data_IF_432326609260
#
_entry.id   IF_432326609260
#
_cell.length_a   1.000
_cell.length_b   1.000
_cell.length_c   1.000
_cell.angle_alpha   90.00
_cell.angle_beta   90.00
_cell.angle_gamma   90.00
#
_symmetry.space_group_name_H-M   'P 1'
#
loop_
_entity.id
_entity.type
_entity.pdbx_description
1 polymer ?
#
# COMPACT_ATOMS: atom_id res chain seq x y z
N UNK A 1 -1.17 36.74 -5.85
CA UNK A 1 -1.87 36.36 -4.88
C UNK A 1 -2.12 35.23 -5.40
N UNK A 2 -0.98 33.57 -5.20
CA UNK A 2 -0.91 32.39 -5.15
C UNK A 2 -0.28 31.36 -4.14
N UNK A 3 -0.96 31.61 -2.91
CA UNK A 3 -0.41 30.55 -2.01
C UNK A 3 -1.62 29.88 -0.88
N UNK A 4 -2.85 29.87 -2.16
CA UNK A 4 -3.77 29.13 -0.53
C UNK A 4 -4.74 27.98 -1.20
N UNK A 5 -4.05 27.42 -2.07
CA UNK A 5 -4.57 26.25 -2.95
C UNK A 5 -3.64 24.86 -2.38
N UNK A 6 -2.32 24.76 -1.85
CA UNK A 6 -1.85 23.49 -0.57
C UNK A 6 -2.16 23.22 0.29
N UNK A 7 -3.55 24.06 1.49
CA UNK A 7 -3.50 23.97 2.42
C UNK A 7 -4.72 23.24 3.01
N UNK A 8 -5.61 23.34 1.66
CA UNK A 8 -6.95 22.16 1.51
C UNK A 8 -6.77 21.19 1.05
N UNK A 9 -5.57 20.47 0.54
CA UNK A 9 -5.57 19.38 0.02
C UNK A 9 -5.01 18.59 1.20
N UNK A 10 -4.12 19.00 2.22
CA UNK A 10 -3.30 18.18 3.16
C UNK A 10 -4.54 18.21 4.25
N UNK A 11 -5.56 18.39 4.51
CA UNK A 11 -6.49 18.89 5.82
C UNK A 11 -7.97 17.43 5.22
N UNK A 12 -7.80 17.64 3.51
CA UNK A 12 -8.81 16.13 3.81
C UNK A 12 -7.90 14.63 4.12
N UNK A 13 -6.75 14.47 4.28
CA UNK A 13 -5.82 13.66 4.30
C UNK A 13 -6.23 12.59 5.49
N UNK A 14 -7.08 13.51 6.50
CA UNK A 14 -7.36 12.89 7.75
C UNK A 14 -8.68 12.03 8.41
N UNK A 15 -9.23 12.07 7.39
CA UNK A 15 -10.89 11.26 7.28
C UNK A 15 -11.24 10.19 7.15
N UNK A 16 -10.37 9.60 6.61
CA UNK A 16 -10.54 8.04 6.52
C UNK A 16 -10.32 7.28 7.56
N UNK A 17 -11.05 6.86 8.53
CA UNK A 17 -10.91 6.57 9.95
C UNK A 17 -11.31 5.14 9.54
N UNK A 18 -10.00 4.17 10.14
CA UNK A 18 -9.70 2.74 10.18
C UNK A 18 -10.96 1.84 9.99
N UNK A 19 -11.34 1.87 8.66
CA UNK A 19 -11.87 0.49 8.31
C UNK A 19 -10.78 -0.27 7.69
N UNK A 20 -10.75 -1.19 7.98
CA UNK A 20 -9.23 -2.11 7.17
C UNK A 20 -10.18 -2.90 6.36
N UNK A 21 -9.95 -2.30 5.05
CA UNK A 21 -10.40 -2.82 4.19
C UNK A 21 -10.21 -4.69 4.18
N UNK A 22 -11.38 -5.45 3.35
CA UNK A 22 -11.30 -6.49 3.49
C UNK A 22 -10.15 -7.07 2.56
N UNK A 23 -9.18 -7.86 2.90
CA UNK A 23 -8.39 -8.50 1.78
C UNK A 23 -6.80 -8.22 2.99
N UNK A 24 -5.82 -9.40 2.37
CA UNK A 24 -4.47 -9.62 3.24
C UNK A 24 -3.81 -8.50 4.04
N UNK A 25 -3.69 -9.05 4.89
CA UNK A 25 -3.09 -8.11 6.39
C UNK A 25 -1.55 -7.73 5.75
N UNK A 26 -0.55 -8.21 5.09
CA UNK A 26 0.36 -7.38 4.74
C UNK A 26 0.57 -6.53 3.41
N UNK A 27 -0.96 -6.56 2.84
CA UNK A 27 -0.90 -5.09 2.07
C UNK A 27 -1.42 -3.83 2.62
N UNK A 28 -2.11 -4.02 3.84
CA UNK A 28 -2.24 -2.74 4.49
C UNK A 28 -0.90 -2.34 5.50
N UNK A 29 0.14 -3.39 5.66
CA UNK A 29 1.39 -2.84 6.52
C UNK A 29 2.01 -2.59 5.54
N UNK A 30 2.27 -2.75 4.13
CA UNK A 30 2.77 -2.15 3.25
C UNK A 30 1.94 -0.48 3.43
N UNK A 31 0.91 -0.55 2.77
CA UNK A 31 0.12 0.89 2.91
C UNK A 31 0.54 1.74 4.43
N UNK A 32 1.06 1.43 5.32
CA UNK A 32 1.51 1.96 6.63
C UNK A 32 2.56 2.16 6.13
N UNK A 33 3.56 1.22 6.70
CA UNK A 33 4.84 1.69 5.95
C UNK A 33 5.16 2.55 4.91
N UNK A 34 4.71 3.17 3.69
CA UNK A 34 5.03 3.44 2.72
C UNK A 34 4.52 4.75 3.05
N UNK A 35 3.13 5.30 4.01
CA UNK A 35 2.56 6.04 4.21
C UNK A 35 3.10 6.92 5.11
N UNK A 36 4.25 6.71 6.45
CA UNK A 36 5.32 7.16 7.02
C UNK A 36 6.35 8.07 5.61
N UNK A 37 6.49 7.49 4.83
CA UNK A 37 7.54 8.20 3.87
C UNK A 37 7.29 8.86 3.09
N UNK A 38 5.99 9.46 3.32
CA UNK A 38 4.87 10.18 2.10
C UNK A 38 4.46 9.74 0.82
N UNK A 39 4.20 8.26 1.09
CA UNK A 39 3.94 7.71 -0.13
C UNK A 39 2.11 7.34 0.61
N UNK A 40 0.65 7.89 -0.10
CA UNK A 40 0.02 7.26 0.32
C UNK A 40 -0.93 7.17 -1.24
N UNK A 41 -1.79 5.83 -1.06
CA UNK A 41 -2.52 5.67 -2.03
C UNK A 41 -3.86 6.24 -2.35
N UNK A 42 -3.90 7.11 -3.51
CA UNK A 42 -5.56 7.36 -4.01
C UNK A 42 -6.38 6.66 -4.22
N UNK A 43 -7.74 7.18 -3.32
CA UNK A 43 -9.02 6.46 -3.77
C UNK A 43 -8.89 5.94 -4.83
N UNK A 44 -8.38 6.51 -5.55
CA UNK A 44 -8.82 6.29 -7.79
C UNK A 44 -7.91 5.48 -8.14
N UNK A 45 -7.17 5.05 -7.31
CA UNK A 45 -5.47 4.44 -7.92
C UNK A 45 -5.77 2.91 -7.24
N UNK A 46 -5.89 2.71 -8.39
CA UNK A 46 -5.63 1.01 -8.57
C UNK A 46 -4.57 0.11 -7.41
N UNK A 47 -4.45 -0.59 -6.65
CA UNK A 47 -2.67 -1.58 -6.52
C UNK A 47 -2.04 -1.51 -7.26
N UNK A 48 -2.11 -1.95 -8.71
CA UNK A 48 -1.04 -2.34 -9.32
C UNK A 48 -0.68 -0.48 -9.77
N UNK A 49 -1.26 0.59 -10.27
CA UNK A 49 -0.68 2.17 -10.24
C UNK A 49 -0.52 2.31 -9.36
N UNK A 50 -0.65 2.28 -8.13
CA UNK A 50 0.33 2.87 -7.17
C UNK A 50 1.52 1.97 -7.11
N UNK A 51 1.55 0.44 -7.02
CA UNK A 51 2.69 0.02 -7.00
C UNK A 51 3.71 0.56 -8.44
N UNK A 52 3.46 0.60 -9.53
CA UNK A 52 4.50 1.11 -10.56
C UNK A 52 4.21 2.57 -10.36
N UNK A 53 3.90 3.64 -9.79
CA UNK A 53 4.17 4.82 -9.38
C UNK A 53 5.38 4.48 -8.02
N UNK A 54 5.07 3.76 -7.20
CA UNK A 54 6.34 4.03 -6.15
C UNK A 54 7.92 3.25 -6.58
N UNK A 55 7.45 2.54 -7.65
CA UNK A 55 8.70 2.01 -8.44
C UNK A 55 9.91 1.17 -7.41
N UNK A 56 8.99 0.28 -6.62
CA UNK A 56 9.58 -0.50 -5.76
C UNK A 56 9.85 -1.85 -5.94
N UNK A 57 10.41 -3.02 -6.23
CA UNK A 57 10.38 -3.86 -6.53
C UNK A 57 9.73 -5.09 -5.16
N UNK A 58 9.49 -4.37 -3.75
CA UNK A 58 9.15 -5.28 -3.07
C UNK A 58 7.58 -4.31 -2.96
N UNK A 59 7.42 -3.15 -2.79
CA UNK A 59 5.52 -3.04 -3.27
C UNK A 59 5.32 -3.63 -4.28
N UNK A 60 5.82 -3.69 -5.73
CA UNK A 60 5.45 -4.42 -6.52
C UNK A 60 4.97 -6.11 -6.13
N UNK A 61 5.83 -6.91 -5.70
CA UNK A 61 5.85 -7.86 -5.19
C UNK A 61 4.87 -8.16 -4.27
N UNK A 62 4.64 -7.61 -3.26
CA UNK A 62 3.60 -7.79 -2.34
C UNK A 62 2.32 -7.20 -2.83
N UNK A 63 2.28 -6.11 -4.15
CA UNK A 63 0.77 -5.86 -4.87
C UNK A 63 0.20 -7.02 -5.45
N UNK A 64 1.14 -7.95 -6.27
CA UNK A 64 0.90 -9.34 -6.88
C UNK A 64 -0.07 -9.91 -6.23
N UNK A 65 0.92 -10.55 -5.36
CA UNK A 65 0.26 -11.43 -4.35
C UNK A 65 -0.97 -10.87 -3.41
N UNK A 66 -1.34 -9.90 -3.15
CA UNK A 66 -2.25 -9.19 -3.02
C UNK A 66 -3.40 -9.33 -3.94
N UNK A 67 -3.39 -8.81 -4.93
CA UNK A 67 -4.22 -8.81 -5.82
C UNK A 67 -4.42 -10.56 -6.15
N UNK A 68 -3.36 -11.12 -5.91
CA UNK A 68 -3.70 -12.98 -6.46
C UNK A 68 -4.42 -13.67 -5.16
N UNK A 69 -4.36 -13.28 -4.24
CA UNK A 69 -5.49 -14.00 -2.93
C UNK A 69 -6.89 -12.93 -2.88
N UNK A 70 -6.62 -11.93 -3.51
CA UNK A 70 -8.39 -10.75 -3.60
C UNK A 70 -8.86 -11.48 -4.52
N UNK A 71 -8.53 -11.57 -5.55
CA UNK A 71 -8.88 -11.85 -7.51
C UNK A 71 -8.64 -13.80 -7.49
N UNK A 72 -7.52 -14.24 -6.91
CA UNK A 72 -7.30 -15.47 -7.46
C UNK A 72 -7.89 -16.59 -6.30
N UNK A 73 -8.17 -17.66 -7.12
CA UNK A 73 -8.36 -19.25 -6.20
C UNK A 73 -7.81 -19.47 -4.93
N UNK A 74 -6.86 -18.71 -4.75
CA UNK A 74 -5.00 -19.64 -4.06
C UNK A 74 -5.07 -18.40 -3.17
N UNK A 75 -4.57 -19.06 -1.60
CA UNK A 75 -3.99 -18.03 -0.70
C UNK A 75 -2.57 -18.29 -0.66
N UNK A 76 -1.94 -17.33 -0.57
CA UNK A 76 -0.28 -16.97 -0.57
C UNK A 76 0.33 -17.99 0.55
N UNK A 77 0.99 -18.82 0.25
CA UNK A 77 1.25 -19.99 1.20
C UNK A 77 2.86 -20.08 1.56
N UNK A 78 3.29 -20.75 2.48
CA UNK A 78 4.50 -21.31 2.41
C UNK A 78 5.52 -20.45 2.60
N UNK A 79 6.75 -21.14 1.34
CA UNK A 79 7.86 -19.78 0.77
C UNK A 79 7.35 -18.14 0.32
N UNK A 80 6.27 -18.20 -0.31
CA UNK A 80 5.82 -16.93 -1.02
C UNK A 80 5.26 -15.78 0.40
N UNK A 81 4.18 -16.47 1.09
CA UNK A 81 4.55 -15.68 2.57
C UNK A 81 5.42 -15.29 3.03
N UNK A 82 6.60 -16.21 3.46
CA UNK A 82 7.59 -15.69 3.60
C UNK A 82 8.41 -14.85 3.08
N UNK A 83 8.39 -14.63 1.90
CA UNK A 83 9.26 -13.60 1.15
C UNK A 83 8.25 -11.98 1.05
N UNK A 84 7.04 -12.13 0.92
CA UNK A 84 6.13 -10.57 1.15
C UNK A 84 6.24 -10.54 2.35
N UNK A 85 6.14 -11.12 3.72
CA UNK A 85 6.44 -10.23 5.26
C UNK A 85 8.08 -10.13 5.19
N UNK A 86 8.87 -10.55 4.79
CA UNK A 86 10.40 -10.22 4.52
C UNK A 86 10.40 -8.89 3.92
N UNK A 87 9.53 -8.70 2.43
CA UNK A 87 9.43 -7.40 2.15
C UNK A 87 8.78 -5.98 2.85
N UNK A 88 7.94 -6.05 3.61
CA UNK A 88 7.52 -5.59 4.01
C UNK A 88 7.95 -4.84 5.62
N UNK A 89 8.63 -6.14 6.13
CA UNK A 89 9.46 -5.87 7.12
C UNK A 89 10.80 -4.91 6.79
N UNK A 90 11.46 -4.89 5.53
CA UNK A 90 12.61 -3.71 4.71
C UNK A 90 12.21 -2.76 4.68
N UNK A 91 10.88 -2.35 3.96
CA UNK A 91 10.00 -0.88 4.06
C UNK A 91 9.67 -0.45 5.32
N UNK A 92 9.62 -0.93 6.50
CA UNK A 92 9.18 -0.89 7.88
C UNK A 92 10.83 0.14 8.19
N UNK A 93 12.05 -0.72 8.09
CA UNK A 93 13.31 -0.19 8.16
C UNK A 93 13.40 1.20 7.47
N UNK A 94 13.05 1.10 6.02
CA UNK A 94 13.79 1.96 5.33
C UNK A 94 13.22 3.66 5.63
#
# INVERSE_FOLDING_TARGET
MTAVILAAFLLRRFKNKDRRPAGPGFYFDMLKALSSRGFVRSPAETPLEFAERVRDQGVKDITEAFQKERYGHGKTHGAELKKIRKAVRELKKG
#
